data_IF_935546435833
#
_entry.id   IF_935546435833
#
_cell.length_a   1.000
_cell.length_b   1.000
_cell.length_c   1.000
_cell.angle_alpha   90.00
_cell.angle_beta   90.00
_cell.angle_gamma   90.00
#
_symmetry.space_group_name_H-M   'P 1'
#
loop_
_entity.id
_entity.type
_entity.pdbx_description
1 polymer ?
#
# COMPACT_ATOMS: atom_id res chain seq x y z
N UNK A 1 13.62 -34.53 -27.88
CA UNK A 1 13.96 -35.24 -27.15
C UNK A 1 14.54 -34.67 -25.69
N UNK A 2 14.10 -35.10 -24.78
CA UNK A 2 14.49 -34.69 -23.27
C UNK A 2 14.83 -33.34 -22.73
N UNK A 3 13.97 -32.95 -22.00
CA UNK A 3 13.92 -32.80 -20.32
C UNK A 3 14.76 -32.57 -19.24
N UNK A 4 14.59 -31.82 -18.42
CA UNK A 4 14.57 -31.44 -17.19
C UNK A 4 16.86 -30.83 -16.87
N UNK A 5 16.63 -29.99 -16.61
CA UNK A 5 16.15 -29.68 -14.81
C UNK A 5 17.07 -28.60 -14.11
N UNK A 6 16.40 -27.48 -13.23
CA UNK A 6 16.96 -26.69 -12.23
C UNK A 6 17.45 -27.45 -11.11
N UNK A 7 18.76 -27.16 -10.38
CA UNK A 7 19.12 -26.83 -9.13
C UNK A 7 19.45 -25.54 -8.66
N UNK A 8 18.33 -25.81 -7.29
CA UNK A 8 19.16 -24.30 -6.56
C UNK A 8 20.10 -23.95 -5.40
N UNK A 9 20.11 -23.06 -5.53
CA UNK A 9 21.23 -22.48 -4.12
C UNK A 9 22.66 -23.10 -3.85
N UNK A 10 23.63 -22.33 -3.87
CA UNK A 10 23.92 -21.79 -1.92
C UNK A 10 24.75 -20.89 -2.15
N UNK A 11 25.00 -20.33 -1.09
CA UNK A 11 25.72 -19.35 -0.78
C UNK A 11 26.20 -17.86 -1.18
N UNK A 12 26.00 -16.98 -0.24
CA UNK A 12 26.44 -15.53 -0.82
C UNK A 12 25.36 -14.22 0.00
N UNK A 13 24.61 -14.55 0.58
CA UNK A 13 24.09 -13.34 1.53
C UNK A 13 24.69 -12.70 2.73
N UNK A 14 25.52 -11.85 2.25
CA UNK A 14 26.61 -11.16 3.47
C UNK A 14 25.23 -9.95 4.39
N UNK A 15 24.96 -11.05 5.10
CA UNK A 15 24.08 -10.56 6.20
C UNK A 15 24.99 -9.84 7.43
N UNK A 16 25.62 -8.39 7.21
CA UNK A 16 26.00 -7.59 8.42
C UNK A 16 25.02 -7.98 9.55
N UNK A 17 25.16 -8.70 10.76
CA UNK A 17 24.75 -8.84 11.80
C UNK A 17 25.50 -8.83 12.65
N UNK A 18 25.64 -7.75 13.06
CA UNK A 18 26.53 -7.60 14.52
C UNK A 18 25.40 -7.58 15.49
N UNK A 19 24.72 -8.19 15.93
CA UNK A 19 24.24 -8.49 17.38
C UNK A 19 24.95 -9.54 17.99
N UNK A 20 25.70 -8.28 18.65
CA UNK A 20 26.82 -8.73 20.02
C UNK A 20 25.68 -8.28 21.21
N UNK A 21 25.41 -9.24 22.10
CA UNK A 21 24.46 -9.14 23.03
C UNK A 21 23.69 -10.64 23.45
N UNK A 22 23.81 -11.74 23.52
CA UNK A 22 23.09 -12.62 23.86
C UNK A 22 23.96 -13.58 24.44
N UNK A 23 24.41 -13.12 25.91
CA UNK A 23 24.54 -14.40 27.08
C UNK A 23 23.77 -14.94 27.05
N UNK A 24 24.28 -16.50 26.74
CA UNK A 24 24.18 -18.25 27.74
C UNK A 24 23.19 -18.64 26.46
N UNK A 25 22.91 -18.54 25.57
CA UNK A 25 21.94 -20.01 24.97
C UNK A 25 22.95 -21.31 25.48
N UNK A 26 21.97 -22.54 26.91
CA UNK A 26 22.27 -23.31 26.92
C UNK A 26 21.74 -24.81 26.78
N UNK A 27 21.53 -25.03 25.70
CA UNK A 27 20.65 -26.68 25.55
C UNK A 27 21.06 -27.63 26.84
N UNK A 28 20.27 -28.17 27.35
CA UNK A 28 20.31 -29.18 28.07
C UNK A 28 19.26 -30.08 27.70
N UNK A 29 20.06 -31.42 27.67
CA UNK A 29 19.10 -32.47 27.13
C UNK A 29 17.90 -32.89 27.78
N UNK A 30 17.14 -33.79 27.19
CA UNK A 30 16.02 -34.28 27.62
C UNK A 30 16.15 -35.58 28.61
N UNK A 31 15.03 -35.49 30.01
CA UNK A 31 14.99 -36.37 30.93
C UNK A 31 13.28 -36.99 30.59
N UNK A 32 13.59 -38.76 30.77
CA UNK A 32 12.88 -39.38 30.78
C UNK A 32 11.46 -39.50 31.29
N UNK A 33 9.83 -39.33 30.76
CA UNK A 33 8.79 -39.53 31.67
C UNK A 33 8.79 -41.06 32.65
N UNK A 34 8.32 -40.68 33.88
CA UNK A 34 8.07 -41.08 34.62
C UNK A 34 6.35 -40.89 34.87
N UNK A 35 5.56 -41.82 34.57
CA UNK A 35 4.41 -41.87 35.35
C UNK A 35 4.16 -42.74 36.60
N UNK A 36 3.25 -41.56 37.60
CA UNK A 36 3.28 -42.06 39.13
C UNK A 36 1.85 -41.05 39.46
N UNK A 37 0.58 -41.43 39.67
CA UNK A 37 -0.33 -41.25 40.43
C UNK A 37 -0.45 -39.95 41.19
N UNK A 38 -1.55 -40.17 41.52
CA UNK A 38 -2.26 -38.45 41.49
C UNK A 38 -2.85 -38.02 42.93
N UNK A 39 -2.27 -36.67 43.51
CA UNK A 39 -2.88 -36.60 44.19
C UNK A 39 -4.02 -35.00 43.51
N UNK A 40 -4.86 -35.24 44.40
CA UNK A 40 -6.11 -33.75 44.20
C UNK A 40 -5.73 -32.79 44.82
N UNK A 41 -4.61 -32.38 44.87
CA UNK A 41 -4.23 -30.59 45.58
C UNK A 41 -4.95 -29.93 45.05
N UNK A 42 -5.76 -28.81 45.72
CA UNK A 42 -6.33 -27.36 45.08
C UNK A 42 -5.37 -26.77 43.98
N UNK A 43 -5.80 -26.49 42.62
CA UNK A 43 -5.33 -25.67 42.20
C UNK A 43 -5.38 -23.61 42.95
N UNK A 44 -4.36 -23.47 43.16
CA UNK A 44 -4.10 -22.32 43.98
C UNK A 44 -4.58 -21.87 42.43
N UNK A 45 -6.08 -21.05 42.71
CA UNK A 45 -5.86 -20.26 41.42
C UNK A 45 -5.15 -19.14 41.43
N UNK A 46 -3.45 -19.50 40.74
CA UNK A 46 -2.72 -18.27 40.70
C UNK A 46 -3.35 -17.10 39.62
N UNK A 47 -3.68 -16.32 40.44
CA UNK A 47 -3.79 -15.00 39.92
C UNK A 47 -3.12 -14.62 38.86
N UNK A 48 -2.96 -15.00 37.55
CA UNK A 48 -1.49 -14.61 36.42
C UNK A 48 -2.25 -12.81 37.01
N UNK A 49 -1.31 -12.15 37.40
CA UNK A 49 -1.46 -11.08 37.86
C UNK A 49 -0.51 -10.41 35.87
N UNK A 50 -1.67 -10.54 34.88
CA UNK A 50 -1.33 -9.36 33.95
C UNK A 50 -1.13 -8.24 34.02
N UNK A 51 0.23 -7.65 34.05
CA UNK A 51 1.14 -6.95 34.40
C UNK A 51 0.91 -5.78 33.07
N UNK A 52 -0.02 -5.57 33.13
CA UNK A 52 -0.43 -4.55 31.72
C UNK A 52 0.87 -3.74 31.69
N UNK A 53 1.43 -3.56 30.98
CA UNK A 53 2.91 -2.79 30.86
C UNK A 53 2.90 -1.65 30.09
N UNK A 54 2.19 -0.54 30.72
CA UNK A 54 1.71 1.14 30.63
C UNK A 54 2.87 1.51 29.09
N UNK A 55 2.34 1.59 27.86
CA UNK A 55 3.10 1.70 26.91
C UNK A 55 3.57 3.47 27.18
N UNK A 56 4.75 3.89 26.68
CA UNK A 56 5.52 5.18 26.83
C UNK A 56 5.01 5.83 26.36
N UNK A 57 4.92 6.67 27.29
CA UNK A 57 4.10 7.78 26.19
C UNK A 57 4.52 8.86 24.74
N UNK A 58 5.60 8.63 25.03
CA UNK A 58 6.49 9.12 23.41
C UNK A 58 5.86 7.86 22.58
N UNK A 59 5.34 6.64 22.87
CA UNK A 59 4.82 5.64 21.79
C UNK A 59 2.85 6.01 21.21
N UNK A 60 2.52 6.31 22.79
CA UNK A 60 0.76 6.63 22.17
C UNK A 60 0.96 8.08 21.94
N UNK A 61 1.65 8.72 21.98
CA UNK A 61 1.53 10.23 20.93
C UNK A 61 1.77 9.94 19.99
N UNK A 62 2.83 8.91 19.28
CA UNK A 62 3.12 8.87 17.70
C UNK A 62 1.91 7.83 17.47
N UNK A 63 1.60 7.29 17.99
CA UNK A 63 0.17 6.19 17.43
C UNK A 63 -1.48 7.07 17.16
N UNK A 64 -1.42 8.20 18.32
CA UNK A 64 -2.35 9.19 17.87
C UNK A 64 -2.15 9.96 16.79
N UNK A 65 -1.18 10.48 16.55
CA UNK A 65 -0.78 11.49 15.55
C UNK A 65 -0.49 10.66 14.24
N UNK A 66 -0.22 9.59 14.04
CA UNK A 66 -0.72 8.72 13.09
C UNK A 66 -1.81 8.27 12.50
N UNK A 67 -2.65 7.67 13.24
CA UNK A 67 -4.20 7.02 13.26
C UNK A 67 -4.36 8.92 12.19
N UNK A 68 -4.75 10.27 13.23
CA UNK A 68 -5.21 11.40 12.58
C UNK A 68 -4.36 11.76 11.05
N UNK A 69 -3.13 11.45 11.38
CA UNK A 69 -2.43 11.59 9.50
C UNK A 69 -3.02 10.50 8.63
N UNK A 70 -2.79 9.39 9.33
CA UNK A 70 -3.95 8.09 8.18
C UNK A 70 -5.37 8.56 7.82
N UNK A 71 -5.66 9.09 8.26
CA UNK A 71 -7.35 9.56 8.31
C UNK A 71 -7.38 10.67 6.97
N UNK A 72 -6.63 11.30 7.14
CA UNK A 72 -6.03 12.48 6.29
C UNK A 72 -5.91 12.54 5.16
N UNK A 73 -4.89 11.15 5.27
CA UNK A 73 -3.70 11.12 4.15
C UNK A 73 -4.94 10.51 3.10
N UNK A 74 -5.83 9.28 4.00
CA UNK A 74 -6.49 8.38 2.74
C UNK A 74 -7.92 9.26 2.08
N UNK A 75 -8.19 10.01 3.14
CA UNK A 75 -9.08 10.88 2.04
C UNK A 75 -9.10 11.98 1.16
N UNK A 76 -7.65 12.29 1.27
CA UNK A 76 -7.24 12.72 0.00
C UNK A 76 -6.61 11.80 -1.02
N UNK A 77 -6.22 10.59 -0.94
CA UNK A 77 -5.24 9.93 -1.76
C UNK A 77 -6.65 9.70 -2.20
N UNK A 78 -7.97 9.11 -1.63
CA UNK A 78 -9.05 8.06 -2.47
C UNK A 78 -9.75 9.05 -2.90
N UNK A 79 -9.78 10.80 -2.97
CA UNK A 79 -10.53 12.03 -3.62
C UNK A 79 -9.17 12.02 -4.94
N UNK A 80 -8.00 11.91 -5.04
CA UNK A 80 -7.73 11.67 -6.32
C UNK A 80 -7.71 10.87 -6.93
N UNK A 81 -7.88 9.14 -6.56
CA UNK A 81 -8.03 8.01 -6.99
C UNK A 81 -9.89 8.24 -7.52
N UNK A 82 -10.42 8.62 -7.14
CA UNK A 82 -12.07 8.62 -7.74
C UNK A 82 -11.50 9.88 -8.84
N UNK A 83 -11.50 10.75 -8.48
CA UNK A 83 -11.75 11.32 -9.84
C UNK A 83 -10.89 11.17 -11.04
N UNK A 84 -9.62 10.64 -11.01
CA UNK A 84 -8.74 10.21 -12.00
C UNK A 84 -10.49 8.85 -12.67
N UNK A 85 -10.79 7.88 -11.88
CA UNK A 85 -11.48 7.11 -11.79
C UNK A 85 -12.88 7.58 -13.05
N UNK A 86 -12.99 8.44 -12.84
CA UNK A 86 -14.23 8.91 -13.40
C UNK A 86 -13.95 9.57 -15.10
N UNK A 87 -12.21 10.20 -14.68
CA UNK A 87 -12.20 10.48 -16.20
C UNK A 87 -12.15 8.92 -17.47
N UNK A 88 -11.25 7.96 -16.71
CA UNK A 88 -11.34 6.92 -17.21
C UNK A 88 -12.63 6.26 -17.86
N UNK A 89 -13.44 6.38 -16.62
CA UNK A 89 -14.63 5.67 -16.94
C UNK A 89 -15.81 6.64 -17.83
N UNK A 90 -15.11 8.09 -18.53
CA UNK A 90 -16.15 8.65 -19.56
C UNK A 90 -15.07 8.41 -20.63
N UNK A 91 -13.60 8.36 -20.73
CA UNK A 91 -13.46 8.19 -21.70
C UNK A 91 -13.29 6.32 -22.32
N UNK A 92 -13.49 5.36 -21.45
CA UNK A 92 -14.32 4.09 -21.55
C UNK A 92 -15.39 3.74 -22.26
N UNK A 93 -16.71 5.14 -21.97
CA UNK A 93 -17.91 5.11 -22.48
C UNK A 93 -17.89 5.73 -23.95
N UNK A 94 -17.09 6.59 -23.95
CA UNK A 94 -16.85 7.42 -25.35
C UNK A 94 -16.29 6.43 -26.37
N UNK A 95 -14.86 5.09 -25.73
CA UNK A 95 -14.55 4.83 -26.78
C UNK A 95 -15.35 3.86 -27.29
N UNK A 96 -16.44 2.99 -26.83
CA UNK A 96 -17.26 1.74 -27.17
C UNK A 96 -18.23 2.90 -27.80
N UNK A 97 -18.65 4.03 -27.45
CA UNK A 97 -19.96 4.62 -28.37
C UNK A 97 -19.45 5.05 -29.28
N UNK A 98 -20.66 6.20 -29.91
CA UNK A 98 -19.62 6.83 -31.41
C UNK A 98 -18.26 7.33 -30.88
N UNK A 99 -17.86 7.15 -31.66
CA UNK A 99 -15.90 7.59 -31.80
C UNK A 99 -16.23 9.40 -31.99
N UNK A 100 -15.34 10.22 -30.59
CA UNK A 100 -15.79 11.73 -30.73
C UNK A 100 -15.65 11.96 -32.24
N UNK A 101 -16.52 12.59 -33.09
CA UNK A 101 -16.12 13.41 -34.55
C UNK A 101 -15.45 15.14 -34.40
N UNK A 102 -15.77 15.25 -33.15
CA UNK A 102 -15.87 16.66 -32.59
C UNK A 102 -14.94 17.24 -31.65
N UNK A 103 -14.42 18.39 -31.49
CA UNK A 103 -13.43 18.91 -30.30
C UNK A 103 -14.37 19.05 -29.66
N UNK A 104 -15.71 19.15 -29.46
CA UNK A 104 -17.08 19.83 -28.98
C UNK A 104 -16.76 18.53 -27.75
N UNK A 105 -17.25 17.23 -28.47
CA UNK A 105 -17.34 16.14 -27.51
C UNK A 105 -16.29 15.91 -26.36
N UNK A 106 -15.15 16.59 -26.86
CA UNK A 106 -14.38 16.34 -25.63
C UNK A 106 -14.08 17.25 -24.47
N UNK A 107 -14.85 18.14 -24.71
CA UNK A 107 -15.29 19.72 -23.22
C UNK A 107 -15.95 18.87 -22.21
N UNK A 108 -16.59 17.69 -22.05
CA UNK A 108 -16.88 17.21 -21.09
C UNK A 108 -15.65 16.77 -19.79
N UNK A 109 -14.98 15.60 -21.08
CA UNK A 109 -13.48 14.80 -20.51
C UNK A 109 -12.45 15.99 -19.49
N UNK A 110 -12.03 17.15 -20.69
CA UNK A 110 -11.51 18.42 -20.39
C UNK A 110 -11.91 19.02 -18.56
N UNK A 111 -12.99 19.51 -18.69
CA UNK A 111 -13.35 19.53 -16.98
C UNK A 111 -13.15 18.53 -15.99
N UNK A 112 -13.66 17.37 -16.57
CA UNK A 112 -13.17 16.46 -15.27
C UNK A 112 -11.55 16.09 -15.41
N UNK A 113 -10.82 16.54 -16.07
CA UNK A 113 -9.52 16.57 -16.26
C UNK A 113 -8.86 17.83 -15.20
N UNK A 114 -9.69 18.84 -15.56
CA UNK A 114 -9.51 19.94 -15.34
C UNK A 114 -9.65 19.36 -13.27
N UNK A 115 -10.60 18.99 -13.19
CA UNK A 115 -10.63 18.77 -11.59
C UNK A 115 -10.22 17.76 -10.70
N UNK A 116 -9.61 16.85 -11.95
CA UNK A 116 -8.82 15.74 -11.50
C UNK A 116 -7.19 16.34 -10.95
N UNK A 117 -6.67 17.38 -11.98
CA UNK A 117 -5.54 18.01 -11.65
C UNK A 117 -5.77 19.28 -10.63
N UNK A 118 -6.61 19.95 -10.32
CA UNK A 118 -7.23 20.40 -9.01
C UNK A 118 -6.75 20.00 -7.95
N UNK A 119 -7.16 18.59 -7.50
CA UNK A 119 -7.01 17.81 -6.61
C UNK A 119 -5.69 17.15 -6.46
N UNK A 120 -5.07 16.68 -7.16
CA UNK A 120 -3.53 16.24 -7.63
C UNK A 120 -2.62 17.27 -7.03
N UNK A 121 -2.82 18.64 -7.58
CA UNK A 121 -2.29 19.75 -6.95
C UNK A 121 -2.36 20.09 -5.58
N UNK A 122 -3.64 19.87 -4.72
CA UNK A 122 -3.47 20.36 -3.72
C UNK A 122 -3.27 18.86 -2.96
N UNK A 123 -3.63 18.03 -3.31
CA UNK A 123 -1.96 16.71 -2.32
C UNK A 123 -0.67 17.07 -2.49
N UNK A 124 -0.18 17.62 -3.43
CA UNK A 124 0.99 17.80 -3.12
C UNK A 124 1.73 19.08 -2.50
N UNK A 125 0.55 20.29 -2.82
CA UNK A 125 0.77 21.14 -1.58
C UNK A 125 0.85 21.08 -0.28
N UNK A 126 -0.06 20.26 0.20
CA UNK A 126 -0.28 19.63 1.42
C UNK A 126 0.55 18.29 1.64
N UNK A 127 1.54 18.14 1.27
CA UNK A 127 2.67 17.13 0.95
C UNK A 127 2.40 15.47 1.23
N UNK A 128 1.05 15.51 0.97
CA UNK A 128 0.43 14.20 0.64
C UNK A 128 0.94 13.32 -0.33
N UNK A 129 1.43 13.73 -1.47
CA UNK A 129 1.53 13.20 -2.85
C UNK A 129 3.15 13.74 -3.14
N UNK A 130 4.31 13.17 -3.51
CA UNK A 130 5.46 14.14 -3.87
C UNK A 130 5.11 14.37 -5.21
N UNK A 131 6.22 14.89 -5.64
CA UNK A 131 5.91 16.21 -6.88
C UNK A 131 5.83 15.12 -8.30
N UNK A 132 6.62 13.61 -8.21
CA UNK A 132 7.34 12.58 -8.88
C UNK A 132 5.84 11.70 -9.35
N UNK A 133 5.29 11.64 -7.93
CA UNK A 133 3.77 11.00 -8.38
C UNK A 133 2.41 11.63 -8.98
N UNK A 134 2.69 12.62 -8.79
CA UNK A 134 1.68 13.81 -9.09
C UNK A 134 1.93 13.71 -10.73
N UNK A 135 3.18 14.23 -11.09
CA UNK A 135 3.89 13.61 -12.52
C UNK A 135 3.26 12.76 -13.07
N UNK A 136 3.80 11.97 -12.49
CA UNK A 136 3.55 10.48 -13.63
C UNK A 136 1.61 10.20 -13.46
N UNK A 137 1.25 11.10 -12.52
CA UNK A 137 -0.44 10.74 -13.12
C UNK A 137 -1.18 11.41 -13.40
N UNK A 138 -0.67 12.42 -13.68
CA UNK A 138 -1.00 14.25 -14.80
C UNK A 138 -0.34 12.91 -15.91
N UNK A 139 0.52 12.73 -16.17
CA UNK A 139 0.82 11.74 -17.47
C UNK A 139 0.34 10.58 -17.67
N UNK A 140 -0.62 9.67 -17.01
CA UNK A 140 -1.00 8.86 -17.40
C UNK A 140 -2.76 9.32 -18.01
N UNK A 141 -3.12 10.38 -17.37
CA UNK A 141 -4.34 11.05 -17.86
C UNK A 141 -4.08 11.59 -19.29
N UNK A 142 -2.94 12.52 -19.09
CA UNK A 142 -3.08 13.01 -20.30
C UNK A 142 -2.86 12.28 -21.68
N UNK A 143 -1.81 10.90 -21.51
CA UNK A 143 -2.01 10.11 -22.19
C UNK A 143 -3.37 9.29 -22.86
N UNK A 144 -4.40 9.16 -21.38
CA UNK A 144 -5.73 8.50 -22.18
C UNK A 144 -6.34 9.69 -23.27
N UNK A 145 -6.46 10.68 -22.61
CA UNK A 145 -6.95 11.80 -23.39
C UNK A 145 -6.49 12.01 -24.80
N UNK A 146 -4.96 11.93 -25.61
CA UNK A 146 -4.18 11.91 -26.34
C UNK A 146 -4.57 10.53 -27.13
N UNK A 147 -4.37 9.47 -26.51
CA UNK A 147 -4.87 8.31 -27.15
C UNK A 147 -6.36 7.93 -27.62
N UNK A 148 -6.92 8.73 -26.98
CA UNK A 148 -8.80 8.92 -27.85
C UNK A 148 -8.91 10.03 -28.91
N UNK A 149 -7.75 10.90 -28.56
CA UNK A 149 -7.50 11.77 -29.68
C UNK A 149 -7.23 11.51 -31.05
N UNK A 150 -6.16 10.37 -30.91
CA UNK A 150 -5.95 9.61 -32.21
C UNK A 150 -6.77 8.82 -32.48
N UNK A 151 -7.46 7.89 -32.03
CA UNK A 151 -8.08 6.96 -32.16
C UNK A 151 -9.61 7.60 -32.77
N UNK A 152 -9.63 8.50 -32.75
CA UNK A 152 -10.69 9.77 -33.56
C UNK A 152 -9.97 10.07 -34.73
N UNK A 153 -9.00 10.39 -34.68
CA UNK A 153 -8.41 10.69 -36.04
C UNK A 153 -7.99 12.30 -35.72
N UNK A 154 -8.32 13.22 -35.20
CA UNK A 154 -8.24 14.40 -34.73
C UNK A 154 -6.77 14.98 -34.32
N UNK A 155 -5.91 13.73 -34.08
CA UNK A 155 -4.67 14.45 -33.81
C UNK A 155 -3.37 13.43 -34.14
N UNK A 156 -2.55 13.78 -35.44
CA UNK A 156 -1.38 13.22 -35.68
C UNK A 156 0.03 13.57 -34.64
N UNK A 157 0.99 12.56 -34.61
CA UNK A 157 2.13 13.22 -34.00
C UNK A 157 2.77 13.80 -34.46
#
# INVERSE_FOLDING_TARGET
MRVVGGTRCAAGCRANARFAGLSSVRCVGGASVRQGASLAGRRSTASVLVVEAKKGDSVKKRQRQNEKQRLYNKGKKSACKTRIKKVFASVEEMSEGALPKSEADLKPIDELISLAYKEIDRAVAKGVMHKNTAARRKARVARARRDLAITAGLYSP
#
